data_IF_814805333771
#
_entry.id   IF_814805333771
#
_cell.length_a   1.000
_cell.length_b   1.000
_cell.length_c   1.000
_cell.angle_alpha   90.00
_cell.angle_beta   90.00
_cell.angle_gamma   90.00
#
_symmetry.space_group_name_H-M   'P 1'
#
loop_
_entity.id
_entity.type
_entity.pdbx_description
1 polymer ?
#
# COMPACT_ATOMS: atom_id res chain seq x y z
N UNK A 1 -2.63 -9.98 24.24
CA UNK A 1 -1.37 -8.84 24.25
C UNK A 1 -1.61 -7.26 24.18
N UNK A 2 -2.86 -6.89 23.77
CA UNK A 2 -3.34 -5.29 24.00
C UNK A 2 -2.95 -4.67 25.47
N UNK A 3 -3.50 -5.57 26.16
CA UNK A 3 -3.38 -5.22 27.50
C UNK A 3 -2.22 -4.70 28.40
N UNK A 4 -1.90 -5.80 27.67
CA UNK A 4 -0.24 -6.11 28.19
C UNK A 4 0.55 -4.96 27.86
N UNK A 5 0.62 -4.64 26.48
CA UNK A 5 1.42 -3.61 26.21
C UNK A 5 -0.06 -2.07 26.35
N UNK A 6 -0.80 -1.96 26.63
CA UNK A 6 -0.89 -0.54 27.51
C UNK A 6 -0.39 -0.50 28.55
N UNK A 7 -0.49 -1.98 29.71
CA UNK A 7 0.30 -1.72 31.25
C UNK A 7 1.48 -1.77 31.14
N UNK A 8 2.14 -1.54 30.17
CA UNK A 8 3.36 -1.76 29.58
C UNK A 8 3.82 -0.47 29.29
N UNK A 9 2.77 0.25 28.63
CA UNK A 9 2.94 1.89 28.55
C UNK A 9 2.40 2.94 29.84
N UNK A 10 1.57 2.33 30.61
CA UNK A 10 1.63 2.78 31.45
C UNK A 10 2.32 3.00 32.81
N UNK A 11 3.03 1.69 32.76
CA UNK A 11 4.13 1.29 33.83
C UNK A 11 5.30 2.33 33.52
N UNK A 12 6.17 2.47 31.88
CA UNK A 12 7.03 3.40 31.52
C UNK A 12 6.66 4.79 31.71
N UNK A 13 5.44 5.57 31.81
CA UNK A 13 4.80 6.89 31.97
C UNK A 13 4.89 6.99 33.51
N UNK A 14 4.91 6.12 34.68
CA UNK A 14 4.96 6.36 35.80
C UNK A 14 6.45 6.29 35.96
N UNK A 15 7.37 4.99 35.74
CA UNK A 15 8.83 5.22 36.50
C UNK A 15 9.81 5.94 35.25
N UNK A 16 9.10 6.25 33.99
CA UNK A 16 9.91 7.25 33.05
C UNK A 16 11.11 6.40 32.76
N UNK A 17 11.39 4.85 32.83
CA UNK A 17 11.85 4.24 32.39
C UNK A 17 11.41 2.81 31.56
N UNK A 18 12.02 2.66 30.34
CA UNK A 18 11.83 1.41 29.38
C UNK A 18 11.89 0.21 30.22
N UNK A 19 12.62 0.10 30.92
CA UNK A 19 13.38 -0.84 31.63
C UNK A 19 13.05 -0.69 33.19
N UNK A 20 12.54 -2.35 33.07
CA UNK A 20 11.58 -2.58 34.55
C UNK A 20 12.52 -4.05 35.09
N UNK A 21 12.78 -4.03 36.33
CA UNK A 21 13.71 -5.39 36.56
C UNK A 21 12.63 -5.87 37.78
N UNK A 22 12.39 -7.21 37.47
CA UNK A 22 11.46 -7.70 38.28
C UNK A 22 11.82 -9.13 39.12
N UNK A 23 13.51 -9.13 39.29
CA UNK A 23 14.01 -9.93 39.53
C UNK A 23 13.59 -10.46 41.20
N UNK A 24 13.32 -9.44 41.91
CA UNK A 24 12.82 -9.94 43.61
C UNK A 24 11.08 -10.12 43.57
N UNK A 25 10.35 -10.08 42.61
CA UNK A 25 9.06 -10.54 42.38
C UNK A 25 9.45 -11.48 41.88
N UNK A 26 10.13 -11.74 40.83
CA UNK A 26 10.13 -13.40 40.12
C UNK A 26 10.67 -14.86 41.39
N UNK A 27 11.54 -14.18 42.25
CA UNK A 27 11.83 -15.12 43.35
C UNK A 27 10.67 -15.41 44.26
N UNK A 28 10.31 -13.98 44.59
CA UNK A 28 8.45 -14.37 45.22
C UNK A 28 7.51 -15.50 44.79
N UNK A 29 7.65 -15.10 43.17
CA UNK A 29 6.50 -16.07 42.55
C UNK A 29 6.96 -17.32 42.17
N UNK A 30 8.45 -17.58 42.74
CA UNK A 30 9.16 -18.51 42.22
C UNK A 30 9.27 -18.94 40.71
N UNK A 31 8.92 -17.90 39.70
CA UNK A 31 9.11 -18.51 38.31
C UNK A 31 11.04 -17.81 38.09
N UNK A 32 10.88 -18.50 37.03
CA UNK A 32 12.22 -17.98 35.64
C UNK A 32 11.86 -17.17 34.73
N UNK A 33 13.27 -16.56 34.46
CA UNK A 33 12.94 -15.80 33.24
C UNK A 33 12.20 -16.62 32.05
N UNK A 34 12.72 -17.70 31.86
CA UNK A 34 11.83 -18.53 30.96
C UNK A 34 10.85 -18.54 31.07
N UNK A 35 9.97 -18.69 32.12
CA UNK A 35 8.28 -18.63 32.35
C UNK A 35 7.80 -17.35 31.91
N UNK A 36 8.64 -16.55 31.68
CA UNK A 36 8.16 -14.83 31.38
C UNK A 36 8.25 -14.54 30.23
N UNK A 37 8.82 -16.07 29.16
CA UNK A 37 8.76 -15.41 27.89
C UNK A 37 7.29 -15.54 26.96
N UNK A 38 7.00 -14.62 26.59
CA UNK A 38 5.18 -14.77 26.37
C UNK A 38 5.35 -14.90 24.58
N UNK A 39 4.62 -16.24 24.70
CA UNK A 39 4.91 -17.23 23.13
C UNK A 39 3.81 -16.24 22.34
N UNK A 40 4.09 -15.68 21.33
CA UNK A 40 3.88 -14.90 19.90
C UNK A 40 2.83 -15.69 19.66
N UNK A 41 1.31 -15.16 19.45
CA UNK A 41 0.56 -15.56 18.89
C UNK A 41 0.82 -15.75 17.44
N UNK A 42 0.10 -16.85 17.06
CA UNK A 42 0.29 -17.19 15.52
C UNK A 42 -0.06 -17.03 14.78
N UNK A 43 -1.33 -15.68 14.84
CA UNK A 43 -1.53 -14.79 13.92
C UNK A 43 -0.52 -13.99 13.51
N UNK A 44 -0.21 -13.20 14.29
CA UNK A 44 1.32 -11.98 14.00
C UNK A 44 1.97 -12.79 13.14
N UNK A 45 2.59 -14.34 13.66
CA UNK A 45 3.57 -14.88 12.12
C UNK A 45 2.61 -14.88 10.84
N UNK A 46 1.64 -14.92 10.49
CA UNK A 46 0.74 -15.52 9.84
C UNK A 46 0.53 -14.04 8.71
N UNK A 47 0.24 -12.95 9.19
CA UNK A 47 0.31 -11.67 8.78
C UNK A 47 1.67 -10.87 8.24
N UNK A 48 3.06 -11.66 9.41
CA UNK A 48 4.58 -11.22 9.19
C UNK A 48 5.09 -10.82 8.05
N UNK A 49 5.06 -11.41 7.08
CA UNK A 49 5.24 -11.19 6.05
C UNK A 49 4.77 -10.35 5.10
N UNK A 50 3.66 -9.88 4.84
CA UNK A 50 2.48 -9.05 4.35
C UNK A 50 2.85 -7.77 5.49
N UNK A 51 2.90 -7.56 7.01
CA UNK A 51 3.22 -6.56 7.55
C UNK A 51 4.74 -6.11 7.30
N UNK A 52 5.49 -6.94 7.07
CA UNK A 52 7.07 -6.77 6.61
C UNK A 52 7.00 -6.29 5.19
N UNK A 53 6.34 -6.49 3.88
CA UNK A 53 6.26 -5.83 2.84
C UNK A 53 5.70 -4.66 2.87
N UNK A 54 4.37 -4.61 3.45
CA UNK A 54 3.76 -2.95 3.78
C UNK A 54 5.11 -1.95 4.79
N UNK A 55 5.75 -2.48 5.33
CA UNK A 55 6.71 -1.22 6.10
C UNK A 55 7.80 -1.19 5.44
N UNK A 56 8.43 -1.93 4.26
CA UNK A 56 9.04 -1.92 3.10
C UNK A 56 8.96 -1.17 2.43
N UNK A 57 7.62 -1.34 1.83
CA UNK A 57 6.59 0.02 1.11
C UNK A 57 6.55 1.15 1.57
N UNK A 58 6.16 1.53 2.55
CA UNK A 58 6.25 2.57 3.37
C UNK A 58 7.87 3.07 3.38
N UNK A 59 8.85 2.64 3.75
CA UNK A 59 10.22 2.71 4.02
C UNK A 59 10.56 3.17 2.60
N UNK A 60 10.37 2.58 2.11
CA UNK A 60 10.77 2.61 0.42
C UNK A 60 10.38 3.73 -0.01
N UNK A 61 8.84 4.01 -0.14
CA UNK A 61 8.24 5.61 -0.37
C UNK A 61 8.41 6.72 0.21
N UNK A 62 9.12 6.47 1.82
CA UNK A 62 9.61 8.06 2.32
C UNK A 62 11.07 8.01 1.61
N UNK A 63 12.24 6.93 1.65
CA UNK A 63 13.19 6.86 0.83
C UNK A 63 13.19 7.68 -0.06
N UNK A 64 11.85 7.33 -1.20
CA UNK A 64 11.94 7.70 -2.95
C UNK A 64 11.59 9.26 -2.34
N UNK A 65 10.69 9.50 -1.84
CA UNK A 65 10.19 10.99 -1.20
C UNK A 65 11.09 11.99 -0.95
N UNK A 66 12.16 11.23 0.44
CA UNK A 66 13.69 11.89 0.73
C UNK A 66 14.56 12.44 -0.58
N UNK A 67 14.83 11.30 -1.47
CA UNK A 67 15.55 10.96 -2.61
C UNK A 67 15.12 12.31 -3.93
N UNK A 68 14.13 12.08 -3.97
CA UNK A 68 13.30 13.07 -4.90
C UNK A 68 13.64 14.50 -4.24
N UNK A 69 13.59 15.00 -2.75
CA UNK A 69 13.81 16.08 -2.34
C UNK A 69 15.80 15.85 -2.25
N UNK A 70 16.20 15.22 -2.33
CA UNK A 70 17.64 15.17 -2.60
C UNK A 70 18.19 15.21 -3.79
N UNK A 71 17.99 15.92 -4.61
CA UNK A 71 19.05 16.31 -5.75
C UNK A 71 20.30 16.59 -5.87
N UNK A 72 20.80 16.27 -4.96
CA UNK A 72 22.18 17.07 -4.80
C UNK A 72 23.16 16.27 -3.36
N UNK A 73 22.95 14.87 -3.22
CA UNK A 73 23.96 13.71 -2.86
C UNK A 73 24.84 13.42 -3.98
N UNK A 74 26.54 14.21 -3.65
CA UNK A 74 27.48 13.51 -3.90
C UNK A 74 27.53 12.05 -3.61
N UNK A 75 27.73 11.52 -4.86
CA UNK A 75 28.19 10.44 -5.20
C UNK A 75 29.27 10.17 -4.67
N UNK A 76 29.17 8.86 -3.25
CA UNK A 76 30.22 8.53 -2.70
C UNK A 76 31.24 8.08 -3.65
N UNK A 77 32.67 8.77 -3.74
CA UNK A 77 33.54 8.82 -5.08
C UNK A 77 34.51 7.62 -4.01
N UNK A 78 34.37 6.35 -5.03
CA UNK A 78 35.23 5.67 -4.42
C UNK A 78 36.94 5.44 -3.88
N UNK A 79 36.97 4.88 -2.88
CA UNK A 79 38.46 5.63 -2.88
C UNK A 79 39.31 4.67 -3.66
N UNK A 80 40.64 5.22 -4.27
CA UNK A 80 41.35 4.43 -4.66
C UNK A 80 41.62 3.07 -4.29
N UNK A 81 42.23 2.80 -2.61
CA UNK A 81 42.50 1.16 -2.18
C UNK A 81 41.02 0.58 -2.44
N UNK A 82 40.37 1.44 -2.44
CA UNK A 82 38.68 0.34 -2.10
C UNK A 82 38.58 -0.28 -3.73
N UNK A 83 38.67 0.35 -4.82
CA UNK A 83 38.89 0.55 -6.27
C UNK A 83 39.89 -0.59 -6.55
N UNK A 84 41.25 -0.43 -5.82
CA UNK A 84 41.95 -1.74 -5.93
C UNK A 84 41.56 -2.91 -5.11
N UNK A 85 41.19 -2.84 -4.09
CA UNK A 85 40.98 -3.88 -3.28
C UNK A 85 39.71 -5.13 -4.15
N UNK A 86 38.93 -4.39 -4.74
CA UNK A 86 37.54 -4.75 -5.23
C UNK A 86 38.39 -5.47 -7.11
N UNK A 87 38.94 -4.84 -7.44
CA UNK A 87 39.68 -5.32 -8.92
C UNK A 87 40.51 -6.47 -8.57
N UNK A 88 41.38 -6.31 -7.70
CA UNK A 88 42.03 -7.48 -6.99
C UNK A 88 41.41 -8.64 -6.54
N UNK A 89 40.66 -8.71 -5.42
CA UNK A 89 39.11 -9.66 -5.15
C UNK A 89 38.66 -10.21 -6.90
N UNK A 90 38.06 -9.32 -7.67
CA UNK A 90 37.39 -9.95 -8.58
C UNK A 90 38.45 -10.87 -9.92
N UNK A 91 39.63 -10.18 -9.57
CA UNK A 91 40.81 -10.74 -10.22
C UNK A 91 40.93 -12.37 -10.15
N UNK A 92 41.07 -12.11 -8.49
CA UNK A 92 41.83 -13.32 -8.42
C UNK A 92 40.63 -14.42 -8.50
N UNK A 93 39.30 -14.05 -8.09
CA UNK A 93 38.17 -14.91 -8.45
C UNK A 93 38.04 -15.53 -9.69
N UNK A 94 38.10 -14.38 -10.48
CA UNK A 94 38.28 -14.75 -12.28
C UNK A 94 39.36 -16.09 -12.54
N UNK A 95 40.39 -15.43 -11.92
CA UNK A 95 41.73 -16.90 -11.97
C UNK A 95 41.48 -18.15 -11.35
N UNK A 96 40.65 -18.01 -10.38
CA UNK A 96 39.92 -19.29 -9.29
C UNK A 96 38.79 -19.44 -10.42
N UNK A 97 38.40 -19.16 -10.75
CA UNK A 97 37.23 -19.90 -11.88
C UNK A 97 38.16 -20.56 -12.70
N UNK A 98 38.85 -19.70 -13.61
CA UNK A 98 39.42 -20.64 -14.51
C UNK A 98 40.44 -22.06 -14.22
N UNK A 99 41.62 -21.76 -13.30
CA UNK A 99 42.21 -22.56 -13.07
C UNK A 99 41.14 -24.36 -12.69
N UNK A 100 40.30 -23.85 -11.90
CA UNK A 100 39.49 -24.63 -11.56
C UNK A 100 38.59 -25.81 -12.58
N UNK A 101 38.17 -24.47 -13.44
CA UNK A 101 37.31 -25.36 -15.42
C UNK A 101 38.65 -26.11 -15.81
N UNK A 102 39.90 -25.36 -15.70
CA UNK A 102 40.69 -26.28 -15.97
C UNK A 102 41.32 -27.60 -16.14
N UNK A 103 41.31 -27.49 -14.07
CA UNK A 103 41.96 -28.27 -13.56
C UNK A 103 40.56 -29.71 -13.38
N UNK A 104 39.98 -29.20 -13.70
CA UNK A 104 38.56 -30.17 -13.90
C UNK A 104 38.11 -30.74 -15.07
N UNK A 105 38.82 -29.88 -16.67
CA UNK A 105 38.98 -30.48 -17.62
C UNK A 105 39.92 -31.57 -18.22
N UNK A 106 40.97 -31.28 -17.43
CA UNK A 106 42.24 -31.98 -17.17
C UNK A 106 41.74 -33.83 -16.53
N UNK A 107 41.24 -33.55 -15.58
CA UNK A 107 40.58 -34.87 -14.59
C UNK A 107 39.79 -35.41 -15.21
N UNK A 108 38.42 -34.61 -16.47
CA UNK A 108 38.19 -35.71 -16.74
C UNK A 108 38.17 -36.36 -18.45
N UNK A 109 39.29 -35.29 -18.98
CA UNK A 109 40.52 -35.80 -20.44
C UNK A 109 41.10 -37.14 -19.74
N UNK A 110 41.79 -37.14 -18.80
CA UNK A 110 42.40 -38.04 -18.23
C UNK A 110 41.77 -39.46 -17.74
N UNK A 111 40.19 -39.35 -17.27
CA UNK A 111 38.93 -40.53 -16.94
C UNK A 111 38.62 -40.72 -18.64
N UNK A 112 38.35 -39.94 -19.29
CA UNK A 112 38.01 -40.47 -20.66
C UNK A 112 39.52 -41.07 -21.31
N UNK A 113 40.50 -40.20 -21.12
CA UNK A 113 41.97 -41.27 -21.75
C UNK A 113 41.73 -42.74 -21.16
N UNK A 114 41.53 -43.10 -20.00
CA UNK A 114 41.52 -44.07 -19.29
C UNK A 114 40.10 -44.98 -19.53
N UNK A 115 39.36 -44.28 -19.82
CA UNK A 115 38.05 -45.14 -20.48
C UNK A 115 38.23 -45.21 -21.86
N UNK A 116 39.12 -44.83 -22.88
CA UNK A 116 39.50 -45.19 -24.55
C UNK A 116 40.99 -46.24 -24.28
N UNK A 117 41.49 -45.93 -23.20
CA UNK A 117 42.84 -46.90 -23.11
C UNK A 117 41.99 -48.50 -22.65
N UNK A 118 40.81 -48.43 -22.07
CA UNK A 118 39.94 -49.06 -21.08
C UNK A 118 40.11 -50.72 -22.36
N UNK A 119 41.12 -51.93 -21.90
CA UNK A 119 41.27 -52.84 -23.23
C UNK A 119 39.60 -53.47 -22.50
N UNK A 120 38.64 -54.07 -23.19
CA UNK A 120 37.63 -55.15 -22.59
C UNK A 120 39.13 -56.64 -21.70
N UNK A 121 38.85 -56.18 -20.58
CA UNK A 121 39.62 -57.96 -20.09
C UNK A 121 38.51 -58.81 -20.70
N UNK A 122 38.80 -59.94 -21.51
CA UNK A 122 38.21 -61.07 -21.28
C UNK A 122 37.99 -62.03 -20.10
N UNK A 123 36.77 -61.26 -18.98
CA UNK A 123 37.05 -61.83 -18.48
C UNK A 123 35.58 -62.85 -18.52
N UNK A 124 35.79 -64.18 -17.64
CA UNK A 124 35.14 -64.82 -17.70
C UNK A 124 33.81 -64.63 -17.24
N UNK A 125 32.61 -65.13 -17.24
CA UNK A 125 31.22 -64.28 -16.97
C UNK A 125 31.19 -64.88 -15.33
N UNK A 126 32.18 -66.01 -14.73
CA UNK A 126 31.98 -66.10 -13.55
C UNK A 126 33.13 -64.95 -12.73
N UNK A 127 34.27 -64.58 -13.22
CA UNK A 127 35.09 -64.24 -13.06
C UNK A 127 34.68 -62.49 -12.71
N UNK A 128 33.96 -62.01 -13.94
CA UNK A 128 32.99 -60.57 -14.15
C UNK A 128 32.13 -60.68 -12.93
N UNK A 129 31.12 -61.48 -12.74
CA UNK A 129 30.09 -61.55 -11.39
C UNK A 129 30.84 -61.05 -10.13
N UNK A 130 31.96 -62.25 -10.02
CA UNK A 130 33.00 -61.46 -8.58
C UNK A 130 33.10 -60.53 -8.47
N UNK A 131 33.90 -59.52 -9.77
CA UNK A 131 34.28 -58.35 -9.85
C UNK A 131 33.24 -57.84 -8.87
N UNK A 132 31.91 -57.51 -9.90
CA UNK A 132 30.59 -56.72 -9.38
C UNK A 132 30.23 -57.33 -7.84
N UNK A 133 29.82 -58.08 -7.50
CA UNK A 133 29.97 -58.43 -6.41
C UNK A 133 30.94 -58.01 -5.00
N UNK A 134 31.62 -57.98 -5.24
CA UNK A 134 33.00 -57.35 -4.68
C UNK A 134 32.58 -56.22 -4.33
N UNK A 135 32.53 -55.49 -5.68
CA UNK A 135 32.20 -53.97 -5.51
C UNK A 135 31.23 -53.79 -5.11
N UNK A 136 29.68 -54.20 -5.12
CA UNK A 136 29.07 -53.88 -4.47
C UNK A 136 28.69 -54.54 -2.55
N UNK A 137 29.22 -55.31 -2.36
CA UNK A 137 29.80 -55.46 -1.18
C UNK A 137 30.61 -54.75 -0.34
N UNK A 138 31.80 -54.41 -0.93
CA UNK A 138 32.50 -52.77 -0.37
C UNK A 138 31.82 -51.85 -0.50
N UNK A 139 30.61 -51.25 -1.52
CA UNK A 139 29.83 -50.29 -1.42
C UNK A 139 28.78 -50.53 -0.18
N UNK A 140 28.24 -51.42 -0.08
CA UNK A 140 27.20 -51.93 1.51
C UNK A 140 27.85 -51.80 2.15
N UNK A 141 28.91 -51.99 2.67
CA UNK A 141 29.58 -52.47 3.71
C UNK A 141 30.28 -50.49 3.94
N UNK A 142 30.72 -50.31 3.17
CA UNK A 142 30.99 -48.59 3.52
C UNK A 142 29.53 -47.89 3.77
N UNK A 143 28.36 -47.93 2.94
CA UNK A 143 27.26 -47.61 3.86
C UNK A 143 26.49 -47.71 5.21
N UNK A 144 27.02 -48.88 5.70
CA UNK A 144 26.76 -49.67 6.87
C UNK A 144 27.73 -48.85 7.88
N UNK A 145 28.78 -48.72 7.73
CA UNK A 145 30.28 -48.19 8.63
C UNK A 145 29.94 -47.05 8.21
N UNK A 146 29.68 -46.07 7.48
CA UNK A 146 29.38 -44.56 7.59
C UNK A 146 28.00 -44.89 8.31
N UNK A 147 27.31 -45.28 8.39
CA UNK A 147 25.82 -44.78 9.32
C UNK A 147 26.01 -45.38 10.44
N UNK A 148 27.01 -46.87 10.94
CA UNK A 148 27.52 -47.23 12.40
C UNK A 148 28.02 -45.95 12.56
N UNK A 149 28.97 -45.35 11.83
CA UNK A 149 29.99 -43.85 12.82
C UNK A 149 29.25 -42.77 13.02
N UNK A 150 28.25 -42.39 11.82
CA UNK A 150 27.36 -41.23 12.28
C UNK A 150 26.57 -41.84 13.22
N UNK A 151 25.98 -42.80 13.44
CA UNK A 151 25.08 -43.05 14.89
C UNK A 151 26.10 -43.03 15.94
N UNK A 152 27.40 -43.32 16.01
CA UNK A 152 27.77 -43.25 17.11
C UNK A 152 28.43 -41.95 17.66
N UNK A 153 28.50 -40.80 16.45
CA UNK A 153 29.12 -39.97 16.50
C UNK A 153 27.81 -39.08 17.41
N UNK A 154 26.52 -39.44 16.82
CA UNK A 154 25.40 -38.60 17.42
C UNK A 154 25.20 -39.50 18.99
N UNK A 155 25.33 -40.21 19.50
CA UNK A 155 25.63 -40.80 20.71
C UNK A 155 26.06 -40.37 21.49
N UNK A 156 27.56 -40.23 20.91
CA UNK A 156 28.86 -39.43 21.67
C UNK A 156 28.87 -38.25 21.80
N UNK A 157 27.18 -37.40 21.21
CA UNK A 157 26.53 -35.90 21.38
C UNK A 157 28.43 -35.37 20.19
N UNK A 158 29.23 -35.93 19.39
CA UNK A 158 29.89 -35.22 18.62
C UNK A 158 29.40 -34.43 17.59
N UNK A 159 27.96 -34.97 17.13
CA UNK A 159 27.17 -34.38 16.29
C UNK A 159 25.49 -34.21 16.40
N UNK A 160 25.04 -32.89 16.81
CA UNK A 160 23.71 -33.06 17.35
C UNK A 160 22.87 -33.97 16.79
N UNK A 161 22.16 -34.94 17.48
CA UNK A 161 20.66 -35.37 17.21
C UNK A 161 20.02 -34.69 16.45
N UNK A 162 19.44 -34.96 15.27
CA UNK A 162 18.43 -34.83 14.17
C UNK A 162 16.84 -34.84 15.94
N UNK A 163 16.36 -33.44 15.96
CA UNK A 163 15.16 -34.01 16.77
C UNK A 163 14.26 -34.63 16.10
N UNK A 164 13.87 -35.43 17.32
CA UNK A 164 12.90 -36.55 16.58
C UNK A 164 11.54 -36.06 15.97
N UNK A 165 11.50 -35.99 14.39
CA UNK A 165 10.23 -36.17 14.07
C UNK A 165 8.91 -36.51 14.25
N UNK A 166 7.95 -34.92 13.88
CA UNK A 166 6.78 -34.80 14.41
C UNK A 166 6.18 -36.38 14.30
N UNK A 167 5.79 -36.49 15.90
CA UNK A 167 5.27 -37.46 16.30
C UNK A 167 3.46 -37.52 15.10
N UNK A 168 2.72 -39.31 15.27
CA UNK A 168 2.09 -38.94 14.47
C UNK A 168 0.45 -38.33 15.09
N UNK A 169 0.35 -37.95 16.08
CA UNK A 169 -0.40 -36.88 16.61
C UNK A 169 -0.24 -35.59 16.29
N UNK A 170 0.87 -34.95 16.17
CA UNK A 170 1.69 -34.05 15.95
C UNK A 170 1.31 -33.70 14.02
N UNK A 171 1.59 -35.14 13.34
CA UNK A 171 1.29 -34.98 11.73
C UNK A 171 -0.52 -34.70 12.05
N UNK A 172 -1.02 -35.53 12.57
CA UNK A 172 -2.60 -34.94 12.33
C UNK A 172 -3.05 -33.43 12.90
N UNK A 173 -2.65 -33.16 14.14
CA UNK A 173 -2.78 -31.80 14.33
C UNK A 173 -2.10 -30.64 13.09
N UNK A 174 -0.87 -31.21 12.85
CA UNK A 174 -0.78 -30.38 11.33
C UNK A 174 -1.76 -30.30 10.51
N UNK A 175 -1.98 -31.33 9.99
CA UNK A 175 -3.26 -31.40 8.88
C UNK A 175 -4.33 -30.68 9.33
N UNK A 176 -4.81 -30.68 10.84
CA UNK A 176 -6.45 -29.88 11.06
C UNK A 176 -5.80 -28.60 11.10
N UNK A 177 -4.73 -28.25 11.71
CA UNK A 177 -4.56 -26.88 11.61
C UNK A 177 -4.05 -26.04 10.14
N UNK A 178 -4.02 -26.96 9.05
CA UNK A 178 -3.81 -26.51 7.71
C UNK A 178 -5.57 -26.03 7.11
N UNK A 179 -5.60 -27.72 7.30
CA UNK A 179 -7.69 -27.34 7.44
C UNK A 179 -8.28 -25.87 8.03
N UNK A 180 -8.18 -25.76 9.10
CA UNK A 180 -8.45 -24.53 9.82
C UNK A 180 -8.01 -23.33 9.52
N UNK A 181 -6.75 -23.02 8.92
CA UNK A 181 -6.03 -21.90 7.78
C UNK A 181 -6.78 -21.33 6.99
N UNK A 182 -6.81 -22.22 5.92
CA UNK A 182 -7.65 -22.57 5.13
C UNK A 182 -9.00 -21.90 4.96
N UNK A 183 -10.03 -21.92 6.23
CA UNK A 183 -11.25 -21.40 6.69
C UNK A 183 -11.48 -20.34 7.14
N UNK A 184 -10.22 -20.13 7.56
CA UNK A 184 -10.10 -18.50 8.19
C UNK A 184 -9.78 -17.44 7.03
N UNK A 185 -8.57 -18.06 6.03
CA UNK A 185 -8.49 -16.87 5.16
C UNK A 185 -9.80 -16.70 4.17
N UNK A 186 -10.52 -17.88 4.05
CA UNK A 186 -11.84 -17.44 3.34
C UNK A 186 -12.68 -16.85 4.01
N UNK A 187 -12.72 -16.85 5.49
CA UNK A 187 -13.82 -16.20 6.36
C UNK A 187 -13.09 -14.35 6.36
N UNK A 188 -11.47 -14.51 6.60
CA UNK A 188 -11.13 -13.53 6.51
C UNK A 188 -11.30 -12.48 4.94
N UNK A 189 -11.34 -13.31 4.09
CA UNK A 189 -11.83 -12.95 2.54
C UNK A 189 -13.28 -12.59 2.41
N UNK A 190 -14.30 -13.07 2.84
CA UNK A 190 -15.53 -12.50 2.98
C UNK A 190 -16.04 -11.92 4.05
N UNK A 191 -15.44 -11.53 5.33
CA UNK A 191 -15.37 -10.54 5.71
C UNK A 191 -14.39 -8.71 5.42
N UNK A 192 -13.80 -9.04 4.47
CA UNK A 192 -13.53 -7.81 3.79
C UNK A 192 -14.79 -7.09 2.92
N UNK A 193 -14.51 -8.17 2.09
CA UNK A 193 -16.06 -7.91 0.93
C UNK A 193 -17.34 -7.78 1.60
N UNK A 194 -17.41 -8.19 2.72
CA UNK A 194 -18.82 -7.76 3.38
C UNK A 194 -18.41 -5.88 3.89
N UNK A 195 -17.15 -5.81 4.14
CA UNK A 195 -17.21 -4.59 4.70
C UNK A 195 -17.09 -3.49 3.87
N UNK A 196 -16.69 -3.95 2.23
CA UNK A 196 -16.86 -3.26 1.31
C UNK A 196 -18.42 -3.15 0.22
N UNK A 197 -19.05 -4.44 0.70
CA UNK A 197 -20.51 -4.06 0.56
C UNK A 197 -21.19 -3.29 1.41
N UNK A 198 -20.95 -2.93 3.01
CA UNK A 198 -21.40 -2.41 3.98
C UNK A 198 -21.18 -1.04 3.50
N UNK A 199 -20.44 -0.57 3.44
CA UNK A 199 -19.34 0.77 2.91
C UNK A 199 -20.07 1.20 2.02
N UNK A 200 -20.32 0.45 0.59
CA UNK A 200 -21.10 0.85 -0.13
C UNK A 200 -22.27 0.78 -0.23
N UNK A 201 -23.15 0.30 0.73
CA UNK A 201 -24.35 0.64 0.64
C UNK A 201 -25.05 1.53 1.44
N UNK A 202 -23.90 2.21 2.45
CA UNK A 202 -24.45 2.87 3.50
C UNK A 202 -24.04 4.34 2.03
N UNK A 203 -23.21 4.17 1.23
CA UNK A 203 -22.47 5.47 0.69
C UNK A 203 -23.92 5.60 -0.50
N UNK A 204 -24.67 4.22 -1.15
CA UNK A 204 -25.57 4.15 -2.07
C UNK A 204 -27.12 5.24 -1.22
N UNK A 205 -27.16 4.66 0.03
CA UNK A 205 -28.19 5.33 0.34
C UNK A 205 -27.78 6.77 1.41
N UNK A 206 -27.01 7.08 1.82
CA UNK A 206 -26.97 8.07 2.98
C UNK A 206 -25.95 9.40 1.63
N UNK A 207 -25.59 8.64 0.54
CA UNK A 207 -24.21 9.50 -0.16
C UNK A 207 -24.84 11.05 -0.67
N UNK A 208 -25.99 10.29 -0.99
CA UNK A 208 -26.54 11.84 -1.67
C UNK A 208 -27.33 12.60 -0.66
N UNK A 209 -28.04 12.79 0.54
CA UNK A 209 -27.94 12.91 1.52
C UNK A 209 -26.97 13.97 2.44
N UNK A 210 -25.67 12.70 2.38
CA UNK A 210 -24.44 13.67 2.45
C UNK A 210 -24.08 14.79 1.96
N UNK A 211 -23.80 14.46 0.37
CA UNK A 211 -23.77 15.58 -0.51
C UNK A 211 -24.12 16.21 -0.30
N UNK A 212 -25.77 16.82 -0.50
CA UNK A 212 -26.80 17.78 -0.28
C UNK A 212 -26.24 18.44 1.49
N UNK A 213 -26.04 17.83 2.49
CA UNK A 213 -25.91 18.52 3.50
C UNK A 213 -24.60 19.04 3.67
N UNK A 214 -23.62 18.32 2.94
CA UNK A 214 -21.90 19.03 2.83
C UNK A 214 -22.09 20.46 1.89
N UNK A 215 -22.68 20.22 1.11
CA UNK A 215 -23.16 21.30 -0.27
C UNK A 215 -24.22 22.50 0.44
N UNK A 216 -24.74 22.61 1.45
CA UNK A 216 -25.56 23.63 2.24
C UNK A 216 -24.95 24.31 3.04
N UNK A 217 -23.97 23.19 3.73
CA UNK A 217 -23.17 23.67 4.81
C UNK A 217 -21.87 24.92 4.02
N UNK A 218 -21.34 24.50 2.95
CA UNK A 218 -20.28 24.91 2.09
C UNK A 218 -21.08 26.20 1.52
N UNK A 219 -22.25 26.55 1.55
CA UNK A 219 -23.23 27.82 1.01
C UNK A 219 -23.70 28.31 1.99
N UNK A 220 -23.93 27.93 2.91
CA UNK A 220 -23.86 28.64 4.53
C UNK A 220 -22.86 29.18 4.95
N UNK A 221 -21.40 28.69 4.98
CA UNK A 221 -20.57 29.53 4.96
C UNK A 221 -20.38 30.61 4.34
N UNK A 222 -20.27 30.36 2.81
CA UNK A 222 -20.38 31.64 1.23
C UNK A 222 -21.36 32.83 1.70
N UNK A 223 -22.18 32.44 2.45
CA UNK A 223 -23.14 33.51 2.60
C UNK A 223 -22.74 33.66 3.94
N UNK A 224 -23.00 33.24 4.82
CA UNK A 224 -22.27 34.22 6.00
C UNK A 224 -21.08 34.91 6.18
N UNK A 225 -20.20 34.69 5.17
CA UNK A 225 -18.74 35.38 4.86
C UNK A 225 -19.01 36.75 3.96
N UNK A 226 -19.70 36.36 2.64
CA UNK A 226 -20.64 37.56 2.80
C UNK A 226 -21.19 38.54 2.77
N UNK A 227 -22.17 38.14 3.92
CA UNK A 227 -22.55 38.99 4.86
C UNK A 227 -21.91 39.72 6.19
N UNK A 228 -20.84 39.39 5.90
CA UNK A 228 -19.65 39.41 7.55
C UNK A 228 -18.88 40.59 6.30
N UNK A 229 -17.86 40.48 5.00
CA UNK A 229 -17.43 40.82 4.50
C UNK A 229 -17.51 42.06 3.66
N UNK A 230 -18.58 42.02 2.82
CA UNK A 230 -19.32 42.57 1.81
C UNK A 230 -19.02 42.03 0.18
N UNK A 231 -17.85 40.42 0.35
CA UNK A 231 -17.14 39.84 -1.39
C UNK A 231 -17.09 38.26 -0.51
N UNK A 232 -17.37 37.58 -1.20
CA UNK A 232 -17.48 36.19 -1.26
C UNK A 232 -15.58 36.07 -1.16
N UNK A 233 -15.28 34.56 -0.17
CA UNK A 233 -14.73 34.11 0.09
C UNK A 233 -13.98 33.46 -1.41
N UNK A 234 -12.25 33.43 -1.55
CA UNK A 234 -12.16 32.21 -2.34
C UNK A 234 -11.99 30.81 -1.81
N UNK A 235 -12.22 29.97 -2.76
CA UNK A 235 -12.22 28.37 -2.06
C UNK A 235 -10.56 28.20 -1.29
N UNK A 236 -9.90 27.44 -0.41
CA UNK A 236 -8.88 26.96 0.32
C UNK A 236 -8.44 26.34 -0.92
N UNK A 237 -6.99 26.30 -0.99
CA UNK A 237 -6.31 25.41 -1.96
C UNK A 237 -5.79 24.22 -1.49
N UNK A 238 -5.62 23.49 -2.50
CA UNK A 238 -5.49 21.94 -2.38
C UNK A 238 -4.65 21.85 -0.89
N UNK A 239 -3.23 22.41 -1.20
CA UNK A 239 -2.17 22.40 -0.19
C UNK A 239 -2.31 22.37 1.36
N UNK A 240 -3.85 23.39 1.31
CA UNK A 240 -3.74 23.83 2.59
C UNK A 240 -4.91 23.05 3.24
N UNK A 241 -5.67 22.04 2.58
CA UNK A 241 -6.61 20.74 2.82
C UNK A 241 -7.80 21.13 2.64
N UNK A 242 -8.22 22.03 1.48
CA UNK A 242 -9.12 22.19 0.11
C UNK A 242 -10.24 22.67 1.18
N UNK A 243 -11.70 21.88 0.76
CA UNK A 243 -13.03 22.30 1.63
C UNK A 243 -12.77 21.50 2.25
N UNK A 244 -11.95 20.58 3.03
CA UNK A 244 -12.17 19.62 3.96
C UNK A 244 -11.91 20.75 5.51
N UNK A 245 -11.06 21.84 5.18
CA UNK A 245 -10.83 22.35 6.15
C UNK A 245 -11.98 22.85 6.82
N UNK A 246 -13.14 23.52 6.22
CA UNK A 246 -14.16 23.75 6.60
C UNK A 246 -15.20 23.21 7.39
N UNK A 247 -15.04 21.48 7.30
CA UNK A 247 -15.55 20.76 7.97
C UNK A 247 -15.44 20.51 9.36
N UNK A 248 -13.75 20.54 9.48
CA UNK A 248 -13.65 20.45 11.04
C UNK A 248 -14.50 20.60 12.12
N UNK A 249 -14.71 20.51 13.12
CA UNK A 249 -15.65 20.93 14.18
C UNK A 249 -14.96 22.10 14.70
N UNK A 250 -14.98 23.26 14.41
CA UNK A 250 -13.94 24.70 15.40
C UNK A 250 -14.84 24.54 16.80
N UNK A 251 -14.18 24.58 17.90
CA UNK A 251 -14.19 24.57 19.35
C UNK A 251 -15.02 25.67 19.61
N UNK A 252 -16.06 25.94 20.25
CA UNK A 252 -16.76 27.26 20.57
C UNK A 252 -15.83 28.41 20.75
N UNK A 253 -14.39 28.08 21.80
CA UNK A 253 -13.75 29.21 21.47
C UNK A 253 -13.31 29.81 20.47
N UNK A 254 -12.66 28.67 19.18
CA UNK A 254 -12.30 29.75 17.81
C UNK A 254 -13.22 30.07 17.11
N UNK A 255 -14.82 30.11 17.66
CA UNK A 255 -16.14 30.59 17.06
C UNK A 255 -15.92 31.75 17.22
N UNK A 256 -15.77 31.96 18.89
CA UNK A 256 -15.56 33.15 19.06
C UNK A 256 -14.50 34.18 19.25
N UNK A 257 -13.35 33.51 19.35
CA UNK A 257 -11.76 34.64 18.74
C UNK A 257 -12.52 34.92 17.26
N UNK A 258 -12.68 33.94 15.93
CA UNK A 258 -12.85 34.57 14.99
C UNK A 258 -14.29 35.72 14.81
N UNK A 259 -14.93 35.57 16.05
CA UNK A 259 -16.33 36.89 15.82
C UNK A 259 -15.57 37.75 16.74
N UNK A 260 -14.71 37.73 17.40
CA UNK A 260 -14.09 38.96 18.14
C UNK A 260 -13.38 39.67 17.31
N UNK A 261 -12.83 38.89 16.05
CA UNK A 261 -11.57 39.64 15.29
C UNK A 261 -11.93 40.12 14.37
N UNK A 262 -13.44 40.10 13.80
CA UNK A 262 -14.42 39.80 12.62
C UNK A 262 -14.64 41.43 13.12
N UNK A 263 -15.79 41.54 14.68
CA UNK A 263 -15.91 42.70 15.44
C UNK A 263 -15.29 44.12 14.91
N UNK A 264 -13.53 43.51 15.49
CA UNK A 264 -12.86 44.55 15.38
C UNK A 264 -12.21 45.46 14.08
N UNK A 265 -12.47 44.27 13.33
CA UNK A 265 -12.37 44.56 11.80
C UNK A 265 -13.53 45.13 11.16
N UNK A 266 -14.63 45.13 11.18
CA UNK A 266 -16.08 45.71 11.17
C UNK A 266 -16.09 47.05 11.71
N UNK A 267 -15.29 47.35 12.97
CA UNK A 267 -15.36 48.92 13.31
C UNK A 267 -14.29 49.47 12.83
N UNK A 268 -13.14 49.00 12.69
CA UNK A 268 -11.82 49.84 11.65
C UNK A 268 -12.50 50.28 10.42
N UNK A 269 -12.92 49.15 9.54
CA UNK A 269 -13.57 49.39 8.21
C UNK A 269 -14.95 50.69 8.52
N UNK A 270 -15.47 50.60 9.62
CA UNK A 270 -16.85 51.89 10.13
C UNK A 270 -15.83 53.15 9.92
N UNK A 271 -14.76 53.18 11.37
CA UNK A 271 -13.62 54.51 11.62
C UNK A 271 -13.57 54.91 9.85
N UNK A 272 -12.82 53.96 8.94
CA UNK A 272 -12.29 54.49 7.72
C UNK A 272 -13.74 54.96 6.74
N UNK A 273 -14.92 54.93 7.07
CA UNK A 273 -16.42 54.83 6.31
C UNK A 273 -16.28 56.53 6.55
N UNK A 274 -16.83 56.71 7.85
CA UNK A 274 -16.76 57.87 8.68
C UNK A 274 -15.76 58.92 8.33
N UNK A 275 -14.48 58.77 8.57
CA UNK A 275 -13.25 59.64 8.15
C UNK A 275 -13.42 59.66 6.80
N UNK A 276 -13.81 59.13 5.51
CA UNK A 276 -13.99 59.53 4.21
C UNK A 276 -15.54 59.88 3.45
N UNK A 277 -16.56 59.57 4.21
CA UNK A 277 -17.69 61.37 4.52
C UNK A 277 -17.55 62.27 4.89
N UNK A 278 -16.88 62.51 5.87
CA UNK A 278 -16.17 64.03 6.94
C UNK A 278 -15.38 64.76 5.65
N UNK A 279 -14.04 64.14 4.71
CA UNK A 279 -13.95 64.39 3.78
C UNK A 279 -14.46 64.74 2.59
N UNK A 280 -15.65 64.54 2.25
CA UNK A 280 -16.20 64.81 1.24
C UNK A 280 -17.77 66.09 1.67
N UNK A 281 -17.99 66.33 2.64
CA UNK A 281 -18.88 67.06 2.98
C UNK A 281 -17.80 68.61 3.20
N UNK A 282 -16.62 68.72 3.09
CA UNK A 282 -15.92 69.35 2.84
C UNK A 282 -15.37 70.03 1.63
N UNK A 283 -15.87 69.39 0.55
CA UNK A 283 -15.11 69.90 -0.62
C UNK A 283 -16.57 70.01 -1.67
N UNK A 284 -17.61 69.73 -0.87
CA UNK A 284 -18.69 70.26 -2.05
C UNK A 284 -19.31 71.68 -1.31
N UNK A 285 -19.27 72.35 -0.53
CA UNK A 285 -19.62 74.05 -0.01
C UNK A 285 -18.68 74.96 -0.64
N UNK A 286 -18.33 74.58 -1.68
CA UNK A 286 -17.07 75.50 -2.30
C UNK A 286 -17.51 75.43 -4.28
N UNK A 287 -18.62 75.29 -4.63
CA UNK A 287 -18.96 75.44 -6.11
C UNK A 287 -20.45 75.75 -6.27
N UNK A 288 -21.24 76.21 -6.00
CA UNK A 288 -22.57 76.65 -6.57
C UNK A 288 -22.27 77.66 -7.86
N UNK A 289 -22.42 77.45 -8.78
CA UNK A 289 -23.08 78.27 -9.62
C UNK A 289 -23.54 78.00 -11.30
N UNK A 290 -24.37 77.67 -12.04
CA UNK A 290 -24.75 77.21 -13.31
C UNK A 290 -24.53 76.22 -13.99
N UNK A 291 -25.05 75.78 -14.63
CA UNK A 291 -26.87 76.01 -15.98
C UNK A 291 -27.56 75.11 -15.60
N UNK A 292 -28.52 75.16 -16.55
CA UNK A 292 -30.03 74.45 -16.62
C UNK A 292 -29.43 74.17 -17.96
N UNK A 293 -30.25 73.02 -18.94
CA UNK A 293 -30.81 72.99 -19.73
C UNK A 293 -31.22 71.29 -20.03
N UNK A 294 -32.34 71.11 -20.90
CA UNK A 294 -33.04 69.90 -21.19
C UNK A 294 -33.30 69.07 -22.29
N UNK A 295 -33.96 67.76 -22.10
CA UNK A 295 -34.18 67.19 -23.68
C UNK A 295 -34.43 65.59 -23.44
N UNK A 296 -35.30 64.60 -23.61
CA UNK A 296 -36.19 64.33 -23.80
C UNK A 296 -36.15 62.82 -24.94
N UNK A 297 -37.56 61.92 -24.32
CA UNK A 297 -37.62 60.39 -24.66
C UNK A 297 -37.72 60.49 -26.36
N UNK A 298 -37.28 59.36 -26.67
CA UNK A 298 -38.20 58.41 -27.61
C UNK A 298 -37.84 57.00 -27.90
N UNK A 299 -38.69 56.06 -27.68
CA UNK A 299 -38.42 54.62 -28.33
C UNK A 299 -38.32 54.28 -29.74
N UNK A 300 -38.07 53.33 -30.43
CA UNK A 300 -38.38 52.13 -31.48
C UNK A 300 -38.22 51.12 -31.56
N UNK A 301 -38.71 50.33 -31.84
CA UNK A 301 -38.82 48.80 -32.08
C UNK A 301 -39.13 48.32 -33.01
N UNK A 302 -38.81 47.13 -33.74
CA UNK A 302 -39.30 45.98 -35.28
C UNK A 302 -37.89 45.68 -35.89
N UNK A 303 -37.61 44.20 -36.02
CA UNK A 303 -38.49 43.25 -36.26
C UNK A 303 -38.09 42.90 -37.79
N UNK A 304 -37.55 42.19 -38.42
CA UNK A 304 -37.90 41.37 -39.54
C UNK A 304 -36.60 40.86 -40.27
N UNK A 305 -36.35 39.78 -39.86
CA UNK A 305 -36.25 38.41 -40.84
C UNK A 305 -35.92 37.91 -42.06
N UNK A 306 -35.20 37.05 -42.31
CA UNK A 306 -34.84 35.81 -43.21
C UNK A 306 -34.22 34.86 -43.17
N UNK A 307 -35.17 33.52 -43.06
CA UNK A 307 -34.74 31.90 -43.28
C UNK A 307 -35.10 31.61 -44.64
N UNK A 308 -34.14 30.84 -44.70
CA UNK A 308 -34.49 29.71 -46.03
C UNK A 308 -33.58 30.12 -47.74
N UNK A 309 -32.36 28.36 -47.32
CA UNK A 309 -32.25 27.15 -48.35
C UNK A 309 -31.02 28.04 -48.95
N UNK A 310 -30.03 27.23 -50.59
CA UNK A 310 -30.03 25.63 -50.12
C UNK A 310 -28.40 25.28 -50.66
N UNK A 311 -28.29 24.31 -49.90
CA UNK A 311 -27.01 23.42 -50.99
C UNK A 311 -26.08 23.98 -51.84
N UNK A 312 -24.75 23.56 -51.33
CA UNK A 312 -23.92 22.47 -51.89
C UNK A 312 -22.15 23.44 -51.19
N UNK A 313 -21.81 21.96 -50.46
CA UNK A 313 -20.38 21.52 -50.56
C UNK A 313 -20.55 19.87 -49.77
N UNK A 314 -21.31 18.76 -50.14
CA UNK A 314 -20.37 17.71 -50.00
C UNK A 314 -19.75 16.85 -51.49
N UNK A 315 -18.71 17.17 -51.04
CA UNK A 315 -17.47 16.35 -51.95
C UNK A 315 -16.28 16.22 -51.26
N UNK A 316 -16.12 15.39 -50.19
CA UNK A 316 -15.29 13.80 -49.81
C UNK A 316 -15.43 12.95 -48.96
N UNK A 317 -16.46 11.96 -49.22
CA UNK A 317 -16.22 10.91 -49.05
C UNK A 317 -14.46 10.23 -49.38
N UNK A 318 -14.50 9.00 -48.84
CA UNK A 318 -15.45 8.06 -48.42
C UNK A 318 -14.24 7.01 -47.04
N UNK A 319 -14.86 6.67 -46.25
CA UNK A 319 -14.80 5.25 -45.96
C UNK A 319 -16.14 5.05 -44.69
N UNK A 320 -17.11 4.05 -44.97
CA UNK A 320 -18.24 3.69 -43.98
C UNK A 320 -18.33 2.49 -43.68
N UNK A 321 -18.42 2.05 -42.30
CA UNK A 321 -19.56 0.87 -42.50
C UNK A 321 -19.17 -0.79 -42.01
N UNK A 322 -19.65 -1.45 -40.66
CA UNK A 322 -20.09 -2.28 -40.48
C UNK A 322 -19.78 -2.60 -39.04
N UNK A 323 -21.10 -2.60 -38.21
CA UNK A 323 -21.99 -3.62 -38.13
C UNK A 323 -22.92 -2.83 -36.90
N UNK A 324 -24.24 -2.08 -37.46
CA UNK A 324 -25.49 -2.10 -36.51
C UNK A 324 -26.02 -2.59 -37.64
N UNK A 325 -26.93 -3.71 -37.87
CA UNK A 325 -28.10 -4.09 -38.37
C UNK A 325 -28.71 -5.17 -37.39
N UNK A 326 -29.93 -4.93 -37.14
CA UNK A 326 -30.98 -5.62 -36.44
C UNK A 326 -31.06 -5.10 -35.17
N UNK A 327 -31.87 -4.07 -35.38
CA UNK A 327 -33.22 -3.78 -34.16
C UNK A 327 -34.03 -4.81 -34.41
N UNK A 328 -35.01 -4.76 -33.33
CA UNK A 328 -36.56 -4.88 -33.50
C UNK A 328 -37.46 -6.39 -34.39
N UNK A 329 -37.09 -7.60 -33.27
CA UNK A 329 -38.01 -8.63 -33.02
C UNK A 329 -37.96 -9.03 -31.73
N UNK A 330 -38.67 -9.23 -30.01
CA UNK A 330 -39.70 -9.39 -29.77
C UNK A 330 -40.10 -8.96 -28.40
N UNK A 331 -41.33 -7.92 -28.55
CA UNK A 331 -41.89 -7.50 -27.38
C UNK A 331 -43.10 -7.60 -27.27
N UNK A 332 -44.11 -8.49 -27.61
CA UNK A 332 -45.20 -8.99 -27.14
C UNK A 332 -45.19 -10.12 -27.03
N UNK A 333 -45.34 -10.77 -25.77
CA UNK A 333 -46.16 -11.87 -25.05
C UNK A 333 -46.58 -11.71 -24.16
N UNK A 334 -47.53 -10.81 -23.41
CA UNK A 334 -47.86 -10.74 -21.99
C UNK A 334 -48.84 -12.12 -21.76
N UNK A 335 -48.61 -12.70 -20.31
CA UNK A 335 -49.72 -12.91 -19.84
C UNK A 335 -50.84 -14.27 -20.33
N UNK A 336 -50.86 -15.24 -19.70
CA UNK A 336 -51.44 -16.35 -19.71
C UNK A 336 -51.11 -17.78 -19.18
N UNK A 337 -51.52 -18.26 -18.06
CA UNK A 337 -52.22 -19.44 -18.13
C UNK A 337 -51.21 -20.52 -18.00
N UNK A 338 -51.27 -21.07 -16.42
CA UNK A 338 -52.03 -22.01 -15.46
C UNK A 338 -51.00 -23.44 -15.64
N UNK A 339 -51.51 -23.95 -14.35
CA UNK A 339 -51.92 -25.18 -14.10
C UNK A 339 -50.96 -26.43 -14.61
N UNK A 340 -50.31 -27.60 -14.45
CA UNK A 340 -50.20 -28.49 -13.70
C UNK A 340 -49.57 -29.58 -15.33
N UNK A 341 -48.46 -30.91 -14.85
CA UNK A 341 -48.93 -31.62 -14.01
C UNK A 341 -47.63 -32.58 -15.06
N UNK A 342 -46.86 -33.48 -13.92
CA UNK A 342 -46.42 -34.93 -13.86
C UNK A 342 -45.20 -35.12 -15.37
N UNK A 343 -44.02 -35.65 -14.83
CA UNK A 343 -43.21 -36.62 -15.29
C UNK A 343 -42.09 -36.79 -14.49
#
# INVERSE_FOLDING_TARGET
MGRLLELKAQMVELDLSEFHYFDELLLDLKMTPKDLEVPLPRCFLRNWTEQQRLKHTIVSNILEKQRANQTTSSVPVLNLEEAVRLLQASERARQGRIRARFMTELVQSERDGRRHTWRPTHLSLDQAAIQIQKVWRGHVQRRIANRERTEEMIFLGMIPAEPPGPSPAQLQAQQVSAGLRLIQDQNEEEYRRAQLSVKQSVLRVEGTDMKETLQDQIRQWFLEYRDATGRFPDLPDEEDGGSAALFAQKTPEQVSAELSARETEREEKKKKKKKKEETEVKTRTRTRTRTRFRFFYSEFTTVSALSRRLTDVAQMFPAVSSLIFLQHTEFSEMCGVAVTTLR
#
